data_IF_402581658327
#
_entry.id   IF_402581658327
#
_cell.length_a   1.000
_cell.length_b   1.000
_cell.length_c   1.000
_cell.angle_alpha   90.00
_cell.angle_beta   90.00
_cell.angle_gamma   90.00
#
_symmetry.space_group_name_H-M   'P 1'
#
loop_
_entity.id
_entity.type
_entity.pdbx_description
1 polymer ?
#
# COMPACT_ATOMS: atom_id res chain seq x y z
N UNK A 1 -13.51 44.53 28.15
CA UNK A 1 -14.26 42.50 28.00
C UNK A 1 -12.91 41.70 27.84
N UNK A 2 -13.43 41.14 29.43
CA UNK A 2 -12.67 40.45 30.44
C UNK A 2 -13.18 38.96 29.52
N UNK A 3 -11.52 38.25 29.80
CA UNK A 3 -11.89 36.78 29.81
C UNK A 3 -11.47 36.08 30.63
N UNK A 4 -12.58 35.39 31.14
CA UNK A 4 -12.09 34.74 32.83
C UNK A 4 -11.56 32.99 32.09
N UNK A 5 -10.40 32.92 32.27
CA UNK A 5 -9.27 31.49 32.26
C UNK A 5 -8.50 31.76 33.20
N UNK A 6 -9.13 31.82 34.40
CA UNK A 6 -7.96 31.00 35.52
C UNK A 6 -7.55 29.66 35.99
N UNK A 7 -6.86 29.28 35.63
CA UNK A 7 -6.05 28.13 36.36
C UNK A 7 -5.52 28.41 37.29
N UNK A 8 -6.01 28.09 38.89
CA UNK A 8 -5.26 28.18 39.57
C UNK A 8 -4.39 27.17 40.53
N UNK A 9 -3.39 27.41 40.31
CA UNK A 9 -2.56 26.57 40.99
C UNK A 9 -2.36 26.57 42.33
N UNK A 10 -3.25 25.54 43.25
CA UNK A 10 -2.77 25.27 44.93
C UNK A 10 -1.56 24.59 44.85
N UNK A 11 -0.56 24.87 45.59
CA UNK A 11 0.13 23.95 46.27
C UNK A 11 0.00 23.98 47.37
N UNK A 12 -0.68 22.82 48.52
CA UNK A 12 -0.61 23.22 50.14
C UNK A 12 -1.60 21.74 50.07
N UNK A 13 -0.82 21.07 50.92
CA UNK A 13 -1.25 19.93 51.54
C UNK A 13 -3.25 20.28 52.50
N UNK A 14 -3.24 19.05 52.27
CA UNK A 14 -5.08 18.32 53.01
C UNK A 14 -6.03 19.49 52.26
N UNK A 15 -6.42 19.42 50.56
CA UNK A 15 -7.65 19.80 50.08
C UNK A 15 -8.53 18.66 49.63
N UNK A 16 -9.68 18.47 49.84
CA UNK A 16 -10.69 17.64 48.92
C UNK A 16 -10.90 18.97 47.77
N UNK A 17 -10.90 18.34 46.63
CA UNK A 17 -10.85 19.17 45.11
C UNK A 17 -12.55 18.19 44.89
N UNK A 18 -13.74 18.97 44.82
CA UNK A 18 -14.61 18.86 44.21
C UNK A 18 -14.51 19.03 42.85
N UNK A 19 -14.42 18.38 41.55
CA UNK A 19 -14.45 18.45 40.31
C UNK A 19 -15.84 18.96 40.20
N UNK A 20 -16.07 20.00 40.19
CA UNK A 20 -17.69 19.60 39.15
C UNK A 20 -17.19 20.36 37.43
N UNK A 21 -17.70 19.08 37.02
CA UNK A 21 -17.63 18.51 35.24
C UNK A 21 -19.16 20.00 34.99
N UNK A 22 -18.76 20.67 34.05
CA UNK A 22 -19.44 21.30 33.34
C UNK A 22 -19.36 20.66 32.13
N UNK A 23 -20.57 20.19 31.88
CA UNK A 23 -21.28 19.32 30.02
C UNK A 23 -21.10 20.29 29.44
N UNK A 24 -20.40 20.90 28.33
CA UNK A 24 -21.02 21.86 27.87
C UNK A 24 -20.84 20.86 26.18
N UNK A 25 -22.13 20.60 26.04
CA UNK A 25 -22.67 20.36 25.13
C UNK A 25 -22.32 20.86 23.63
N UNK A 26 -21.35 20.53 22.82
CA UNK A 26 -20.82 21.12 21.82
C UNK A 26 -21.62 20.69 20.82
N UNK A 27 -22.80 21.19 20.45
CA UNK A 27 -23.86 20.65 19.61
C UNK A 27 -23.21 20.85 17.82
N UNK A 28 -22.54 21.57 17.69
CA UNK A 28 -21.74 21.79 16.20
C UNK A 28 -20.73 22.04 16.05
N UNK A 29 -19.75 21.49 16.16
CA UNK A 29 -18.39 22.12 15.54
C UNK A 29 -18.03 21.63 13.88
N UNK A 30 -18.51 22.90 13.19
CA UNK A 30 -18.66 22.84 12.03
C UNK A 30 -17.07 23.58 11.78
N UNK A 31 -16.04 22.44 11.35
CA UNK A 31 -15.22 22.47 11.31
C UNK A 31 -15.44 22.82 9.48
N UNK A 32 -14.86 23.98 9.50
CA UNK A 32 -14.94 24.48 7.90
C UNK A 32 -13.60 23.64 7.46
N UNK A 33 -13.35 22.98 6.81
CA UNK A 33 -12.13 22.40 5.83
C UNK A 33 -11.85 23.91 4.99
N UNK A 34 -10.38 24.36 5.96
CA UNK A 34 -9.75 25.22 5.41
C UNK A 34 -9.75 24.74 3.86
N UNK A 35 -10.41 25.83 3.20
CA UNK A 35 -9.92 25.54 1.27
C UNK A 35 -8.07 25.56 1.84
N UNK A 36 -7.34 25.11 1.51
CA UNK A 36 -6.03 24.85 1.28
C UNK A 36 -6.11 24.94 -0.10
N UNK A 37 -6.08 26.18 -1.28
CA UNK A 37 -6.08 26.05 -2.10
C UNK A 37 -4.98 24.89 -3.02
N UNK A 38 -5.33 24.03 -3.47
CA UNK A 38 -4.30 23.08 -4.13
C UNK A 38 -3.66 24.14 -4.83
N UNK A 39 -2.25 24.35 -4.55
CA UNK A 39 -1.03 25.10 -4.94
C UNK A 39 -1.45 24.89 -6.82
N UNK A 40 -2.14 25.65 -7.72
CA UNK A 40 -1.56 25.19 -8.69
C UNK A 40 0.18 25.17 -8.92
N UNK A 41 0.62 24.35 -9.67
CA UNK A 41 2.02 23.90 -10.14
C UNK A 41 1.99 24.69 -11.11
N UNK A 42 3.28 24.78 -10.94
CA UNK A 42 3.93 26.36 -11.83
C UNK A 42 3.17 26.15 -13.35
N UNK A 43 2.23 26.84 -13.19
CA UNK A 43 1.57 27.14 -14.98
C UNK A 43 2.24 27.69 -15.90
N UNK A 44 2.99 27.20 -16.74
CA UNK A 44 3.00 27.51 -18.50
C UNK A 44 2.08 28.52 -18.91
N UNK A 45 2.65 29.58 -19.64
CA UNK A 45 1.96 30.44 -20.05
C UNK A 45 1.09 29.75 -21.20
N UNK A 46 -0.63 29.99 -21.44
CA UNK A 46 -1.39 28.90 -22.12
C UNK A 46 -1.21 27.41 -21.54
N UNK A 47 -1.04 26.87 -20.67
CA UNK A 47 -1.44 25.58 -20.38
C UNK A 47 -2.55 25.45 -19.88
N UNK A 48 -3.70 24.31 -20.61
CA UNK A 48 -4.99 24.00 -19.93
C UNK A 48 -4.73 23.73 -18.11
N UNK A 49 -5.99 24.53 -17.28
CA UNK A 49 -5.80 24.18 -15.72
C UNK A 49 -6.15 22.80 -15.67
N UNK A 50 -4.74 22.11 -15.33
CA UNK A 50 -4.65 20.63 -14.98
C UNK A 50 -5.10 20.13 -14.14
N UNK A 51 -6.11 18.89 -13.61
CA UNK A 51 -6.78 18.93 -12.65
C UNK A 51 -5.69 17.62 -12.41
N UNK A 52 -5.13 17.64 -11.19
CA UNK A 52 -3.48 16.57 -10.38
C UNK A 52 -3.57 16.21 -9.16
N UNK A 53 -3.78 15.07 -8.35
CA UNK A 53 -3.23 14.93 -7.53
C UNK A 53 -2.67 13.69 -6.95
N UNK A 54 -1.97 13.58 -8.20
CA UNK A 54 -1.20 11.81 -8.02
C UNK A 54 0.00 11.92 -6.71
N UNK A 55 0.19 11.49 -5.99
CA UNK A 55 1.52 11.82 -5.10
C UNK A 55 3.04 12.02 -5.87
N UNK A 56 4.03 12.36 -4.91
CA UNK A 56 5.06 12.70 -5.67
C UNK A 56 6.17 11.36 -6.48
N UNK A 57 6.20 11.95 -7.39
CA UNK A 57 7.35 10.89 -8.28
C UNK A 57 8.31 10.90 -6.91
N UNK A 58 8.20 9.57 -6.98
CA UNK A 58 10.07 9.25 -6.21
C UNK A 58 10.79 9.46 -7.17
N UNK A 59 12.10 9.85 -7.05
CA UNK A 59 13.08 10.55 -8.19
C UNK A 59 14.44 8.80 -7.99
N UNK A 60 14.26 8.24 -6.97
CA UNK A 60 14.87 7.19 -6.83
C UNK A 60 14.08 5.94 -7.57
N UNK A 61 13.01 5.80 -8.56
CA UNK A 61 12.36 4.81 -8.98
C UNK A 61 13.34 4.28 -10.19
N UNK A 62 13.77 3.56 -10.24
CA UNK A 62 14.49 2.86 -11.15
C UNK A 62 13.76 1.40 -11.90
N UNK A 63 14.36 0.94 -13.29
CA UNK A 63 13.84 -0.52 -13.68
C UNK A 63 12.62 -0.37 -14.21
N UNK A 64 11.78 -1.18 -14.44
CA UNK A 64 10.21 -1.61 -14.83
C UNK A 64 10.04 -0.72 -15.97
N UNK A 65 10.72 -0.94 -17.13
CA UNK A 65 10.13 0.04 -18.59
C UNK A 65 9.35 -0.38 -18.99
N UNK A 66 9.19 -2.16 -19.23
CA UNK A 66 8.53 -3.01 -19.71
C UNK A 66 7.28 -3.68 -19.03
N UNK A 67 7.28 -3.85 -17.70
CA UNK A 67 5.80 -3.45 -17.06
C UNK A 67 5.05 -1.89 -17.01
N UNK A 68 5.61 -0.94 -17.06
CA UNK A 68 5.12 0.61 -17.31
C UNK A 68 4.68 0.58 -18.99
N UNK A 69 5.37 -0.09 -20.06
CA UNK A 69 4.73 -0.03 -21.43
C UNK A 69 3.58 -1.60 -21.38
N UNK A 70 3.81 -2.39 -21.06
CA UNK A 70 2.45 -3.37 -20.05
C UNK A 70 1.62 -2.66 -19.97
N UNK A 71 1.25 -2.01 -18.81
CA UNK A 71 -0.03 -0.87 -18.27
C UNK A 71 -0.49 -0.11 -19.48
N UNK A 72 0.89 0.45 -20.21
CA UNK A 72 0.45 1.46 -21.19
C UNK A 72 -0.14 0.97 -22.22
N UNK A 73 0.00 -0.28 -22.99
CA UNK A 73 -0.25 -1.07 -23.70
C UNK A 73 -1.73 -2.33 -23.30
N UNK A 74 -2.49 -2.09 -22.36
CA UNK A 74 -3.41 -2.48 -22.18
C UNK A 74 -4.63 -1.05 -21.94
N UNK A 75 -4.26 -0.48 -21.38
CA UNK A 75 -4.98 1.35 -21.37
C UNK A 75 -5.07 1.64 -22.34
N UNK A 76 -3.96 1.42 -23.88
CA UNK A 76 -4.71 2.29 -25.16
C UNK A 76 -5.15 0.99 -25.66
N UNK A 77 -5.33 0.07 -25.13
CA UNK A 77 -6.58 -1.19 -25.99
C UNK A 77 -7.90 -0.92 -25.56
N UNK A 78 -8.11 0.11 -24.33
CA UNK A 78 -9.81 0.45 -23.92
C UNK A 78 -9.83 -0.51 -22.90
N UNK A 79 -8.93 -0.99 -22.22
CA UNK A 79 -9.57 -1.84 -20.90
C UNK A 79 -8.82 -1.16 -19.87
N UNK A 80 -9.22 -1.05 -18.54
CA UNK A 80 -9.20 -0.92 -17.01
C UNK A 80 -7.97 -2.06 -17.18
N UNK A 81 -6.88 -1.10 -16.77
CA UNK A 81 -5.71 -1.79 -16.06
C UNK A 81 -5.17 -2.32 -15.00
N UNK A 82 -5.16 -3.41 -14.27
CA UNK A 82 -4.84 -4.25 -12.58
C UNK A 82 -3.62 -4.49 -12.68
N UNK A 83 -2.67 -3.99 -11.92
CA UNK A 83 -1.09 -3.87 -11.36
C UNK A 83 -1.39 -4.82 -10.09
N UNK A 84 -1.37 -6.35 -10.56
CA UNK A 84 -1.26 -7.18 -9.39
C UNK A 84 0.00 -7.31 -9.11
N UNK A 85 0.20 -7.95 -7.33
CA UNK A 85 1.13 -8.33 -7.56
C UNK A 85 1.13 -10.19 -7.62
N UNK A 86 2.12 -10.39 -8.60
CA UNK A 86 2.71 -11.81 -8.98
C UNK A 86 2.05 -13.45 -8.02
N UNK A 87 2.75 -12.89 -6.68
CA UNK A 87 2.92 -13.57 -5.73
C UNK A 87 1.85 -13.05 -4.69
N UNK A 88 1.08 -11.99 -4.67
CA UNK A 88 0.37 -11.50 -3.38
C UNK A 88 1.39 -10.57 -2.34
N UNK A 89 2.51 -10.44 -3.02
CA UNK A 89 3.51 -9.75 -2.25
C UNK A 89 3.20 -8.29 -1.77
N UNK A 90 3.31 -8.16 -0.23
CA UNK A 90 3.47 -6.45 0.10
C UNK A 90 4.97 -5.82 -0.20
N UNK A 91 4.99 -4.97 -0.86
CA UNK A 91 6.26 -4.09 -0.67
C UNK A 91 6.73 -4.46 -2.23
N UNK A 92 6.39 -5.01 -3.27
CA UNK A 92 6.97 -5.50 -4.45
C UNK A 92 6.70 -3.82 -5.32
N UNK A 93 6.15 -2.70 -5.37
CA UNK A 93 6.44 -1.42 -5.99
C UNK A 93 4.83 -1.28 -6.68
N UNK A 94 3.48 -2.02 -6.50
CA UNK A 94 2.22 -1.72 -7.07
C UNK A 94 2.23 -0.26 -6.81
N UNK A 95 2.03 0.65 -6.14
CA UNK A 95 1.57 1.70 -5.45
C UNK A 95 2.92 2.87 -6.81
N UNK A 96 4.34 2.31 -6.23
CA UNK A 96 5.30 3.36 -7.16
C UNK A 96 5.41 2.89 -8.86
N UNK A 97 4.78 1.61 -9.12
CA UNK A 97 4.63 1.13 -10.38
C UNK A 97 3.43 2.65 -11.30
N UNK A 98 2.29 2.58 -10.50
CA UNK A 98 1.54 3.18 -10.85
C UNK A 98 1.34 4.96 -10.31
N UNK A 99 2.17 5.68 -9.65
CA UNK A 99 2.72 6.62 -9.36
C UNK A 99 3.18 7.16 -10.62
N UNK A 100 4.57 6.24 -10.96
CA UNK A 100 5.69 6.60 -12.11
C UNK A 100 4.70 6.43 -13.45
N UNK A 101 4.12 5.71 -13.38
CA UNK A 101 3.37 5.60 -14.76
C UNK A 101 2.45 6.84 -14.95
N UNK A 102 1.83 7.32 -13.91
CA UNK A 102 1.24 8.75 -14.00
C UNK A 102 2.13 10.23 -14.38
N UNK A 103 3.24 9.89 -13.89
CA UNK A 103 4.25 11.07 -14.05
C UNK A 103 4.96 11.09 -15.30
N UNK A 104 5.11 9.55 -15.80
CA UNK A 104 5.82 8.99 -16.76
C UNK A 104 4.97 9.80 -18.46
N UNK A 105 3.71 9.41 -18.26
CA UNK A 105 2.87 9.46 -18.87
C UNK A 105 1.77 10.55 -18.83
N UNK A 106 2.30 11.71 -17.97
CA UNK A 106 1.53 12.87 -18.03
C UNK A 106 0.88 13.41 -18.78
N UNK A 107 1.98 13.81 -20.02
CA UNK A 107 1.50 14.83 -21.12
C UNK A 107 0.09 14.41 -22.04
N UNK A 108 -0.26 12.29 -21.61
CA UNK A 108 -1.18 11.73 -22.28
C UNK A 108 -2.74 12.32 -21.50
N UNK A 109 -2.48 13.09 -20.15
CA UNK A 109 -3.74 13.28 -19.24
C UNK A 109 -3.79 14.93 -19.00
N UNK A 110 -5.64 15.63 -19.66
CA UNK A 110 -5.64 16.76 -18.81
C UNK A 110 -6.36 16.31 -17.01
N UNK A 111 -6.53 15.39 -16.98
CA UNK A 111 -6.54 14.87 -15.70
C UNK A 111 -6.19 14.08 -15.34
N UNK A 112 -6.03 13.80 -13.96
CA UNK A 112 -5.05 12.28 -13.24
C UNK A 112 -5.62 12.55 -11.86
N UNK A 113 -6.01 11.64 -11.08
CA UNK A 113 -6.79 11.90 -9.85
C UNK A 113 -6.41 10.64 -9.05
N UNK A 114 -5.71 10.49 -8.00
CA UNK A 114 -6.04 9.34 -6.89
C UNK A 114 -6.63 9.18 -6.37
N UNK A 115 -6.84 7.99 -6.28
CA UNK A 115 -8.33 7.46 -5.23
C UNK A 115 -7.58 6.30 -4.11
N UNK A 116 -7.52 6.47 -2.92
CA UNK A 116 -6.73 5.52 -1.87
C UNK A 116 -8.38 4.71 -1.52
N UNK A 117 -7.96 3.14 -2.06
CA UNK A 117 -9.32 2.79 -2.06
C UNK A 117 -9.06 1.36 -0.85
N UNK A 118 -8.50 1.79 0.30
CA UNK A 118 -7.83 0.69 1.13
C UNK A 118 -9.26 0.57 1.95
N UNK A 119 -9.98 1.85 1.87
CA UNK A 119 -11.50 1.58 2.73
C UNK A 119 -12.55 2.05 1.52
N UNK A 120 -13.28 1.22 1.08
CA UNK A 120 -14.36 1.44 0.02
C UNK A 120 -15.14 2.69 0.64
N UNK A 121 -15.22 2.58 2.01
CA UNK A 121 -16.04 3.68 2.63
C UNK A 121 -16.29 5.16 2.24
N UNK A 122 -14.57 5.09 1.74
CA UNK A 122 -14.01 6.60 2.14
C UNK A 122 -14.28 6.92 0.47
N UNK A 123 -14.13 6.33 -0.77
CA UNK A 123 -14.25 6.60 -2.33
C UNK A 123 -15.13 7.68 -2.44
N UNK A 124 -16.21 7.97 -1.88
CA UNK A 124 -17.19 8.80 -2.09
C UNK A 124 -16.82 10.17 -1.56
N UNK A 125 -15.96 9.95 -0.52
CA UNK A 125 -15.02 11.58 -0.34
C UNK A 125 -13.94 12.20 -1.09
N UNK A 126 -13.10 10.93 -1.59
CA UNK A 126 -12.31 11.41 -3.03
C UNK A 126 -13.23 11.72 -3.96
N UNK A 127 -14.01 11.66 -4.31
CA UNK A 127 -14.61 11.68 -5.56
C UNK A 127 -15.94 13.05 -5.20
N UNK A 128 -15.93 13.81 -4.14
CA UNK A 128 -16.50 14.51 -3.82
C UNK A 128 -15.35 15.62 -4.14
N UNK A 129 -14.20 15.50 -3.49
CA UNK A 129 -12.84 16.24 -4.08
C UNK A 129 -12.72 16.54 -5.30
N UNK A 130 -12.58 15.55 -5.91
CA UNK A 130 -12.56 15.48 -7.75
C UNK A 130 -14.02 16.40 -8.26
N UNK A 131 -15.00 16.12 -7.63
CA UNK A 131 -15.60 16.81 -8.27
C UNK A 131 -16.20 18.63 -7.95
N UNK A 132 -15.82 18.66 -6.75
CA UNK A 132 -15.22 19.93 -6.32
C UNK A 132 -13.86 20.88 -7.08
N UNK A 133 -12.98 19.86 -7.29
CA UNK A 133 -11.58 20.64 -7.90
C UNK A 133 -12.18 20.21 -9.95
N UNK A 134 -13.23 20.00 -10.49
CA UNK A 134 -13.87 19.77 -11.37
C UNK A 134 -15.19 21.10 -11.93
N UNK A 135 -15.23 21.83 -10.76
CA UNK A 135 -16.19 22.55 -10.49
C UNK A 135 -17.53 21.88 -10.66
N UNK A 136 -18.10 20.68 -11.04
CA UNK A 136 -19.01 20.04 -11.25
C UNK A 136 -20.25 19.33 -9.98
N UNK A 137 -19.45 19.51 -8.98
CA UNK A 137 -20.48 19.69 -7.08
C UNK A 137 -19.99 20.20 -6.41
N UNK A 138 -21.25 20.24 -5.47
CA UNK A 138 -20.78 21.73 -4.69
C UNK A 138 -20.80 20.78 -2.90
N UNK A 139 -20.05 21.76 -2.29
CA UNK A 139 -19.43 20.96 -1.32
C UNK A 139 -20.57 20.41 -0.42
N UNK A 140 -22.20 20.41 -0.49
CA UNK A 140 -22.93 19.80 0.17
C UNK A 140 -23.51 18.74 -0.26
N UNK A 141 -23.07 18.01 -1.57
CA UNK A 141 -23.77 17.26 -2.02
C UNK A 141 -23.69 16.05 -1.35
N UNK A 142 -24.84 14.84 -1.88
CA UNK A 142 -24.85 14.11 -1.07
C UNK A 142 -24.09 13.04 -1.81
N UNK A 143 -23.43 11.86 -1.50
CA UNK A 143 -22.41 11.30 -2.21
C UNK A 143 -22.73 10.29 -3.59
N UNK A 144 -24.11 9.95 -3.29
CA UNK A 144 -25.08 9.68 -4.77
C UNK A 144 -24.74 10.58 -5.54
N UNK A 145 -25.23 11.45 -5.41
CA UNK A 145 -25.19 12.30 -6.30
C UNK A 145 -23.91 13.22 -6.87
N UNK A 146 -22.87 12.84 -6.19
CA UNK A 146 -21.22 13.47 -6.33
C UNK A 146 -20.95 12.10 -7.44
N UNK A 147 -21.19 10.62 -7.13
CA UNK A 147 -20.85 9.88 -7.85
C UNK A 147 -21.72 9.60 -9.42
N UNK A 148 -23.20 10.28 -9.37
CA UNK A 148 -23.50 10.39 -10.58
C UNK A 148 -23.05 11.53 -11.49
N UNK A 149 -22.74 12.64 -11.16
CA UNK A 149 -22.07 13.83 -11.55
C UNK A 149 -20.84 13.37 -12.04
N UNK A 150 -20.19 13.09 -10.76
CA UNK A 150 -18.62 13.15 -11.26
C UNK A 150 -18.49 11.50 -12.57
N UNK A 151 -19.57 10.75 -12.43
CA UNK A 151 -19.25 9.75 -13.50
C UNK A 151 -19.23 10.58 -14.94
N UNK A 152 -20.76 11.30 -14.96
CA UNK A 152 -21.16 12.00 -15.97
C UNK A 152 -19.94 12.63 -16.88
N UNK A 153 -19.55 13.41 -15.94
CA UNK A 153 -18.33 14.16 -16.21
C UNK A 153 -17.79 13.32 -16.91
N UNK A 154 -16.85 12.43 -16.25
CA UNK A 154 -16.06 11.69 -16.89
C UNK A 154 -16.23 11.40 -18.20
N UNK A 155 -17.00 11.16 -18.64
CA UNK A 155 -17.97 10.02 -19.58
C UNK A 155 -17.58 11.12 -20.54
N UNK A 156 -17.96 12.47 -20.80
CA UNK A 156 -18.46 13.79 -21.70
C UNK A 156 -16.20 14.17 -21.73
N UNK A 157 -15.49 13.34 -20.89
CA UNK A 157 -13.86 13.97 -20.89
C UNK A 157 -13.39 12.37 -21.53
N UNK A 158 -12.36 12.52 -22.13
CA UNK A 158 -10.87 11.83 -23.15
C UNK A 158 -9.79 11.54 -22.37
N UNK A 159 -9.10 12.54 -21.86
CA UNK A 159 -7.53 12.48 -21.31
C UNK A 159 -7.65 12.60 -19.89
N UNK A 160 -8.22 11.17 -19.53
CA UNK A 160 -8.24 11.16 -17.90
C UNK A 160 -7.69 10.57 -17.32
N UNK A 161 -6.71 10.22 -16.44
CA UNK A 161 -6.29 8.54 -15.69
C UNK A 161 -7.11 8.92 -14.08
N UNK A 162 -7.72 7.67 -13.67
CA UNK A 162 -8.47 7.43 -12.56
C UNK A 162 -7.13 6.56 -12.06
N UNK A 163 -6.53 6.70 -10.73
CA UNK A 163 -5.81 5.65 -10.03
C UNK A 163 -6.48 5.15 -8.61
N UNK A 164 -7.21 3.81 -8.55
CA UNK A 164 -7.42 3.27 -8.13
C UNK A 164 -6.57 2.55 -6.76
N UNK A 165 -5.82 3.07 -5.75
CA UNK A 165 -4.65 2.73 -5.05
C UNK A 165 -5.17 1.62 -3.70
N UNK A 166 -4.44 0.34 -3.52
CA UNK A 166 -5.15 -0.70 -2.73
C UNK A 166 -6.02 -0.94 -2.46
N UNK A 167 -6.85 -1.16 -3.93
CA UNK A 167 -8.29 -1.83 -3.98
C UNK A 167 -7.98 -3.24 -3.59
N UNK A 168 -8.87 -3.66 -2.27
CA UNK A 168 -8.95 -5.21 -1.85
C UNK A 168 -9.82 -5.78 -2.53
N UNK A 169 -11.03 -5.12 -2.93
CA UNK A 169 -12.49 -5.80 -3.20
C UNK A 169 -12.98 -4.98 -4.40
N UNK A 170 -13.25 -6.11 -5.02
CA UNK A 170 -13.62 -5.68 -6.41
C UNK A 170 -15.45 -4.86 -6.33
N UNK A 171 -16.00 -4.93 -5.62
CA UNK A 171 -17.34 -4.48 -5.33
C UNK A 171 -17.31 -3.23 -4.68
N UNK A 172 -16.17 -2.57 -4.24
CA UNK A 172 -16.25 -1.52 -3.51
C UNK A 172 -15.92 -0.44 -4.77
N UNK A 173 -15.24 -0.85 -5.54
CA UNK A 173 -14.57 -0.12 -6.42
C UNK A 173 -15.74 -0.50 -8.15
N UNK A 174 -16.81 -1.01 -7.77
CA UNK A 174 -17.17 -1.31 -8.85
C UNK A 174 -18.47 0.06 -9.30
N UNK A 175 -19.08 0.42 -8.18
CA UNK A 175 -20.26 1.59 -8.79
C UNK A 175 -19.44 2.81 -9.08
N UNK A 176 -18.04 2.68 -8.68
CA UNK A 176 -16.63 4.47 -8.67
C UNK A 176 -16.47 4.18 -10.38
N UNK A 177 -16.12 3.09 -11.06
CA UNK A 177 -15.84 3.02 -12.27
C UNK A 177 -16.45 4.12 -13.47
N UNK A 178 -16.14 4.87 -14.13
CA UNK A 178 -16.36 5.46 -15.55
C UNK A 178 -16.24 4.87 -16.57
N UNK A 179 -17.43 4.88 -17.68
CA UNK A 179 -17.30 4.38 -18.93
C UNK A 179 -16.76 5.95 -19.55
N UNK A 180 -16.38 5.58 -20.93
CA UNK A 180 -15.87 6.11 -22.00
C UNK A 180 -14.87 6.55 -22.22
N UNK A 181 -13.66 7.46 -22.04
CA UNK A 181 -12.25 7.55 -23.18
C UNK A 181 -10.93 7.49 -22.39
N UNK A 182 -11.24 7.48 -20.88
CA UNK A 182 -9.88 7.65 -20.63
C UNK A 182 -9.89 6.95 -19.71
N UNK A 183 -8.73 6.36 -18.83
CA UNK A 183 -8.12 5.50 -18.30
C UNK A 183 -8.33 5.63 -16.91
N UNK A 184 -8.40 3.63 -16.44
CA UNK A 184 -8.38 3.33 -15.16
C UNK A 184 -6.90 2.05 -14.79
N UNK A 185 -6.37 2.96 -13.88
CA UNK A 185 -5.13 2.21 -13.40
C UNK A 185 -5.61 1.61 -11.98
N UNK A 186 -5.76 -0.05 -11.71
CA UNK A 186 -6.04 0.00 -10.30
C UNK A 186 -4.94 -0.71 -9.72
N UNK A 187 -4.52 -1.13 -8.47
CA UNK A 187 -3.31 -1.26 -7.67
C UNK A 187 -3.98 -2.21 -6.80
N UNK A 188 -4.05 -3.97 -6.78
CA UNK A 188 -4.20 -4.67 -5.69
C UNK A 188 -3.28 -5.93 -5.79
N UNK A 189 -3.80 -6.37 -4.14
CA UNK A 189 -2.94 -7.49 -3.99
C UNK A 189 -4.03 -8.79 -4.26
N UNK A 190 -5.09 -8.55 -4.26
CA UNK A 190 -6.37 -9.62 -4.85
C UNK A 190 -6.01 -9.71 -6.28
N UNK A 191 -6.44 -11.18 -6.34
CA UNK A 191 -6.67 -11.69 -8.02
C UNK A 191 -8.18 -11.72 -8.81
N UNK A 192 -8.72 -11.37 -7.71
CA UNK A 192 -10.43 -11.26 -8.42
C UNK A 192 -10.88 -10.08 -9.22
N UNK A 193 -10.19 -9.98 -9.83
CA UNK A 193 -10.14 -8.50 -11.26
C UNK A 193 -10.25 -8.94 -12.05
N UNK A 194 -9.72 -10.26 -12.83
CA UNK A 194 -9.93 -10.16 -14.28
C UNK A 194 -11.49 -10.27 -15.00
N UNK A 195 -12.65 -9.92 -14.18
CA UNK A 195 -13.56 -9.44 -14.89
C UNK A 195 -14.02 -8.15 -14.95
N UNK A 196 -12.89 -7.05 -14.40
CA UNK A 196 -12.87 -5.94 -14.16
C UNK A 196 -12.18 -5.45 -14.91
N UNK A 197 -10.92 -5.99 -14.83
CA UNK A 197 -9.56 -5.29 -15.55
C UNK A 197 -8.98 -6.05 -15.73
N UNK A 198 -7.82 -5.71 -16.97
CA UNK A 198 -6.92 -6.72 -17.73
C UNK A 198 -5.49 -6.77 -16.38
N UNK A 199 -4.94 -7.82 -16.01
CA UNK A 199 -3.89 -8.10 -15.34
C UNK A 199 -2.71 -7.40 -15.51
N UNK A 200 -1.84 -6.89 -14.80
CA UNK A 200 -0.66 -6.79 -15.13
C UNK A 200 0.34 -7.11 -14.01
N UNK A 201 0.93 -8.54 -13.90
CA UNK A 201 1.47 -8.91 -13.02
C UNK A 201 2.72 -7.99 -12.34
N UNK A 202 3.06 -8.06 -11.35
CA UNK A 202 4.33 -7.34 -10.82
C UNK A 202 5.03 -8.57 -10.01
N UNK A 203 6.25 -8.79 -10.24
CA UNK A 203 7.17 -9.54 -9.37
C UNK A 203 8.06 -8.93 -8.70
N UNK A 204 8.86 -9.34 -7.91
CA UNK A 204 10.16 -8.74 -7.42
C UNK A 204 11.13 -8.08 -8.49
N UNK A 205 11.96 -7.41 -8.24
CA UNK A 205 13.67 -6.61 -9.46
C UNK A 205 14.12 -7.80 -10.03
N UNK A 206 14.44 -7.85 -11.55
CA UNK A 206 15.14 -8.76 -11.90
C UNK A 206 16.43 -8.72 -10.59
N UNK A 207 17.44 -9.87 -10.93
CA UNK A 207 18.91 -9.31 -10.15
C UNK A 207 19.63 -8.33 -10.59
N UNK A 208 19.35 -7.95 -11.98
CA UNK A 208 19.87 -6.46 -12.80
C UNK A 208 19.36 -5.23 -12.34
N UNK A 209 18.28 -5.16 -12.17
CA UNK A 209 17.59 -3.95 -11.56
C UNK A 209 18.06 -3.56 -9.93
N UNK A 210 17.71 -4.52 -9.17
CA UNK A 210 18.19 -4.39 -8.06
C UNK A 210 19.91 -4.25 -7.64
N UNK A 211 20.80 -4.76 -8.31
CA UNK A 211 22.34 -4.52 -8.14
C UNK A 211 22.61 -3.03 -8.99
N UNK A 212 21.55 -2.44 -9.73
CA UNK A 212 21.70 -0.79 -10.64
C UNK A 212 20.71 -0.40 -9.19
N UNK A 213 20.08 -0.14 -8.55
CA UNK A 213 19.40 0.59 -7.55
C UNK A 213 20.34 0.87 -6.75
N UNK A 214 20.68 -0.86 -5.49
CA UNK A 214 22.16 -0.29 -5.07
C UNK A 214 23.08 -0.06 -5.04
N UNK A 215 23.81 -0.04 -6.70
CA UNK A 215 24.78 0.80 -6.76
C UNK A 215 24.94 2.70 -7.06
N UNK A 216 23.60 2.64 -7.67
CA UNK A 216 23.23 3.79 -7.73
C UNK A 216 23.16 4.91 -6.55
N UNK A 217 22.26 3.91 -5.05
CA UNK A 217 22.22 4.72 -4.04
C UNK A 217 23.46 4.85 -3.23
N UNK A 218 24.54 4.03 -3.60
CA UNK A 218 25.75 3.74 -2.74
C UNK A 218 26.95 3.51 -3.26
N UNK A 219 27.42 5.36 -3.01
CA UNK A 219 28.54 4.85 -3.88
C UNK A 219 29.47 4.31 -3.51
N UNK A 220 30.24 3.46 -4.42
CA UNK A 220 31.67 2.40 -4.59
C UNK A 220 31.47 1.19 -4.22
N UNK A 221 30.20 0.99 -4.51
CA UNK A 221 29.59 -0.36 -3.85
C UNK A 221 29.79 -1.53 -5.26
N UNK A 222 30.54 -2.37 -5.00
CA UNK A 222 31.08 -3.59 -5.76
C UNK A 222 29.61 -4.56 -6.37
N UNK A 223 30.13 -4.68 -7.58
CA UNK A 223 29.26 -5.67 -8.45
C UNK A 223 28.81 -6.78 -7.61
N UNK A 224 29.71 -7.10 -6.84
CA UNK A 224 29.31 -8.89 -6.01
C UNK A 224 29.11 -8.36 -4.82
N UNK A 225 29.32 -7.62 -4.09
CA UNK A 225 28.46 -6.90 -2.86
C UNK A 225 26.92 -6.76 -3.08
N UNK A 226 26.56 -6.19 -4.02
CA UNK A 226 25.36 -5.51 -4.91
C UNK A 226 24.84 -6.90 -4.95
N UNK A 227 25.25 -7.71 -5.31
CA UNK A 227 24.74 -9.21 -5.97
C UNK A 227 24.31 -10.07 -4.61
N UNK A 228 25.45 -10.24 -4.13
CA UNK A 228 25.05 -10.71 -2.30
C UNK A 228 23.89 -9.99 -1.53
N UNK A 229 23.86 -8.57 -1.72
CA UNK A 229 22.65 -7.76 -1.08
C UNK A 229 21.75 -7.82 -1.19
N UNK A 230 21.46 -8.03 -2.51
CA UNK A 230 20.27 -8.27 -3.39
C UNK A 230 19.78 -9.76 -3.10
N UNK A 231 20.56 -10.96 -3.59
CA UNK A 231 19.98 -11.92 -2.91
C UNK A 231 20.09 -12.34 -1.80
N UNK A 232 20.15 -11.90 -0.23
CA UNK A 232 19.57 -11.89 0.72
C UNK A 232 18.40 -10.89 1.31
N UNK A 233 17.83 -9.94 0.15
CA UNK A 233 16.84 -9.11 0.40
C UNK A 233 15.87 -9.59 -0.45
N UNK A 234 16.14 -10.50 -1.37
CA UNK A 234 14.93 -11.53 -2.26
C UNK A 234 14.35 -10.68 -3.39
N UNK A 235 15.84 -9.58 -3.69
CA UNK A 235 14.93 -9.25 -5.00
C UNK A 235 13.79 -8.03 -4.84
N UNK A 236 13.57 -7.86 -3.30
CA UNK A 236 11.95 -7.01 -3.04
C UNK A 236 12.62 -5.73 -2.85
N UNK A 237 11.64 -4.90 -4.12
CA UNK A 237 11.92 -3.13 -3.96
C UNK A 237 12.09 -2.49 -2.91
N UNK A 238 10.97 -2.91 -1.74
CA UNK A 238 11.24 -2.19 -0.90
C UNK A 238 12.35 -2.53 0.08
N UNK A 239 12.57 -3.81 0.37
CA UNK A 239 14.23 -4.02 1.27
C UNK A 239 15.58 -3.73 0.33
N UNK A 240 15.65 -3.53 -0.26
CA UNK A 240 16.71 -3.24 -1.61
C UNK A 240 16.43 -1.73 -1.29
N UNK A 241 15.61 -1.05 -1.55
CA UNK A 241 15.42 0.39 -1.18
C UNK A 241 15.92 0.97 0.02
N UNK A 242 15.48 0.32 1.05
CA UNK A 242 15.93 0.63 2.86
C UNK A 242 17.30 -0.04 3.07
N UNK A 243 17.71 -1.02 2.44
CA UNK A 243 19.37 -1.08 2.43
C UNK A 243 20.14 -0.35 1.79
N UNK A 244 19.56 0.26 0.69
CA UNK A 244 20.66 0.63 -0.03
C UNK A 244 20.57 2.65 0.96
N UNK A 245 19.37 2.67 1.26
CA UNK A 245 18.94 4.27 2.04
C UNK A 245 20.05 4.17 3.45
N UNK A 246 19.71 3.00 4.35
CA UNK A 246 20.55 2.97 5.55
C UNK A 246 22.38 2.26 5.42
N UNK A 247 22.30 2.01 4.49
CA UNK A 247 23.84 2.08 3.94
C UNK A 247 24.88 2.90 3.74
N UNK A 248 24.15 3.81 2.67
CA UNK A 248 23.93 5.40 2.56
C UNK A 248 24.41 6.17 3.33
N UNK A 249 23.36 6.37 4.08
CA UNK A 249 23.01 7.62 5.64
C UNK A 249 24.52 6.90 7.11
N UNK A 250 24.49 5.45 6.52
CA UNK A 250 25.57 5.28 7.72
C UNK A 250 27.00 4.52 7.69
N UNK A 251 27.35 4.74 6.08
CA UNK A 251 28.57 4.26 5.91
C UNK A 251 28.66 2.86 6.02
N UNK A 252 27.76 2.13 6.39
CA UNK A 252 27.92 0.42 6.94
C UNK A 252 28.37 -0.20 5.45
N UNK A 253 29.28 -1.10 5.81
CA UNK A 253 29.79 -1.80 4.40
C UNK A 253 28.79 -2.81 4.47
N UNK A 254 28.64 -3.58 2.76
CA UNK A 254 27.94 -4.53 2.46
C UNK A 254 28.20 -5.82 3.29
N UNK A 255 29.29 -6.57 4.04
CA UNK A 255 29.36 -7.55 4.97
C UNK A 255 29.03 -6.83 6.14
N UNK A 256 28.97 -5.48 6.79
CA UNK A 256 28.22 -5.56 7.84
C UNK A 256 26.60 -5.68 7.67
N UNK A 257 26.33 -4.97 7.08
CA UNK A 257 24.85 -5.11 6.77
C UNK A 257 24.21 -6.30 6.82
N UNK A 258 24.64 -7.45 5.86
CA UNK A 258 24.18 -8.39 6.04
C UNK A 258 24.41 -9.17 7.25
N UNK A 259 25.61 -9.10 8.23
CA UNK A 259 25.78 -9.43 9.35
C UNK A 259 24.45 -8.90 9.89
N UNK A 260 24.38 -7.64 10.25
CA UNK A 260 23.23 -7.01 10.77
C UNK A 260 21.88 -7.76 10.20
N UNK A 261 21.43 -7.83 9.11
CA UNK A 261 20.56 -8.68 8.79
C UNK A 261 19.83 -9.78 8.92
N UNK A 262 21.05 -10.49 9.21
CA UNK A 262 20.93 -12.28 9.86
C UNK A 262 20.76 -12.24 11.78
N UNK A 263 21.20 -11.30 11.90
CA UNK A 263 21.24 -10.94 13.75
C UNK A 263 20.20 -9.97 14.08
N UNK A 264 19.88 -8.83 13.30
CA UNK A 264 18.53 -8.39 14.03
C UNK A 264 17.49 -7.86 12.55
N UNK A 265 17.14 -8.72 11.98
CA UNK A 265 16.52 -8.20 10.43
C UNK A 265 15.27 -7.47 10.50
N UNK A 266 14.83 -7.97 11.68
CA UNK A 266 13.16 -7.06 12.22
C UNK A 266 13.33 -5.87 12.69
N UNK A 267 14.35 -5.37 13.59
CA UNK A 267 14.89 -3.88 14.15
C UNK A 267 15.01 -3.00 12.92
N UNK A 268 15.81 -4.11 11.78
CA UNK A 268 16.63 -3.02 10.66
C UNK A 268 15.69 -2.66 9.53
N UNK A 269 14.91 -3.71 9.66
CA UNK A 269 13.66 -3.22 8.37
C UNK A 269 12.49 -2.16 9.24
N UNK A 270 12.72 -2.24 10.07
CA UNK A 270 11.61 -1.36 10.83
C UNK A 270 12.36 0.39 10.78
N UNK A 271 13.74 0.41 10.61
CA UNK A 271 14.32 1.92 10.42
C UNK A 271 14.58 2.12 8.99
N UNK A 272 13.21 3.02 8.74
CA UNK A 272 13.40 3.50 7.29
C UNK A 272 14.21 4.85 7.34
N UNK A 273 14.95 5.00 6.34
CA UNK A 273 15.96 5.98 5.88
C UNK A 273 15.31 6.90 5.84
N UNK A 274 15.52 8.49 6.20
CA UNK A 274 15.18 9.28 6.24
C UNK A 274 15.41 9.73 4.56
N UNK A 275 13.72 10.01 3.96
CA UNK A 275 14.05 10.16 2.70
C UNK A 275 13.56 9.30 1.71
N UNK A 276 13.14 8.41 2.33
CA UNK A 276 13.07 6.85 1.70
C UNK A 276 11.60 7.37 1.25
N UNK A 277 11.06 7.35 -0.12
CA UNK A 277 9.96 7.44 -1.07
C UNK A 277 8.49 6.02 -0.34
N UNK A 278 9.16 5.01 0.27
CA UNK A 278 8.41 4.46 1.01
C UNK A 278 7.70 4.75 1.95
N UNK A 279 6.30 4.73 1.99
CA UNK A 279 5.63 4.94 3.13
C UNK A 279 5.87 4.15 4.35
N UNK A 280 6.44 3.04 4.67
CA UNK A 280 6.56 2.32 5.94
C UNK A 280 7.72 1.40 5.49
N UNK A 281 8.08 0.90 6.33
CA UNK A 281 9.34 -0.29 6.29
C UNK A 281 8.43 -1.82 6.15
N UNK A 282 9.29 -2.56 5.43
CA UNK A 282 8.86 -3.96 4.92
C UNK A 282 8.00 -4.86 6.72
N UNK A 283 9.23 -4.81 7.30
CA UNK A 283 8.63 -5.09 8.88
C UNK A 283 7.67 -4.90 9.05
N UNK A 284 8.04 -3.08 9.51
CA UNK A 284 6.94 -2.74 10.46
C UNK A 284 5.13 -3.25 8.89
N UNK A 285 5.20 -3.32 7.81
CA UNK A 285 3.86 -4.34 6.95
C UNK A 285 3.87 -4.87 7.03
N UNK A 286 4.93 -6.00 7.47
CA UNK A 286 4.44 -7.41 7.76
C UNK A 286 4.09 -7.50 9.29
N UNK A 287 4.71 -6.88 10.42
CA UNK A 287 3.83 -6.74 11.85
C UNK A 287 3.10 -6.05 11.56
N UNK A 288 2.13 -5.29 10.95
CA UNK A 288 0.84 -5.00 10.85
C UNK A 288 0.03 -6.29 10.22
N UNK A 289 0.45 -6.77 9.07
CA UNK A 289 -0.27 -7.67 8.61
C UNK A 289 -0.84 -8.90 9.63
N UNK A 290 0.17 -9.52 10.49
CA UNK A 290 0.35 -10.50 11.45
C UNK A 290 -0.53 -9.66 12.69
N UNK A 291 -0.20 -8.65 12.81
CA UNK A 291 -0.93 -8.22 14.18
C UNK A 291 -2.89 -8.41 13.84
N UNK A 292 -3.11 -7.66 12.96
CA UNK A 292 -4.27 -7.80 12.04
C UNK A 292 -4.80 -9.18 11.67
N UNK A 293 -4.24 -10.38 11.70
CA UNK A 293 -4.47 -11.73 11.58
C UNK A 293 -4.92 -12.72 13.05
N UNK A 294 -3.47 -12.01 14.12
CA UNK A 294 -4.36 -12.19 14.95
C UNK A 294 -5.72 -11.65 16.01
N UNK A 295 -6.01 -10.83 15.61
CA UNK A 295 -7.33 -9.61 15.75
C UNK A 295 -8.21 -10.69 15.06
N UNK A 296 -8.13 -11.05 13.80
CA UNK A 296 -9.71 -11.25 12.71
C UNK A 296 -9.73 -12.60 12.64
N UNK A 297 -8.64 -13.53 12.64
CA UNK A 297 -8.30 -15.07 12.53
C UNK A 297 -7.23 -15.51 13.12
N UNK A 298 -7.70 -16.29 14.90
CA UNK A 298 -6.42 -16.02 15.53
C UNK A 298 -5.42 -17.90 14.96
N UNK A 299 -6.09 -18.63 14.43
CA UNK A 299 -5.57 -19.88 13.56
C UNK A 299 -5.29 -19.28 12.52
N UNK A 300 -4.97 -18.42 11.81
CA UNK A 300 -4.36 -17.82 10.51
C UNK A 300 -2.81 -17.20 11.01
N UNK A 301 -3.05 -16.43 12.05
CA UNK A 301 -1.81 -16.17 12.70
C UNK A 301 -1.33 -16.83 13.28
N UNK A 302 -1.21 -18.45 13.77
CA UNK A 302 -0.65 -19.14 14.64
C UNK A 302 -0.45 -19.87 13.42
N UNK A 303 -0.86 -19.96 12.01
CA UNK A 303 -0.22 -20.95 10.82
C UNK A 303 0.69 -20.36 10.48
N UNK A 304 0.84 -18.72 10.14
CA UNK A 304 1.48 -18.23 9.88
C UNK A 304 3.27 -17.84 10.59
N UNK A 305 3.02 -17.88 12.30
CA UNK A 305 3.90 -17.77 12.82
C UNK A 305 4.09 -19.41 12.88
N UNK A 306 3.92 -20.54 13.11
CA UNK A 306 4.47 -21.73 12.88
C UNK A 306 5.44 -22.17 11.54
N UNK A 307 4.48 -21.71 10.71
CA UNK A 307 5.33 -21.78 9.08
C UNK A 307 6.59 -20.52 9.73
N UNK A 308 6.57 -19.52 10.10
CA UNK A 308 7.81 -19.25 10.50
C UNK A 308 8.88 -18.97 11.13
N UNK A 309 8.98 -20.72 11.69
CA UNK A 309 10.11 -21.26 12.38
C UNK A 309 10.36 -22.80 11.61
N UNK A 310 9.57 -22.87 10.38
CA UNK A 310 10.39 -23.89 9.71
C UNK A 310 10.86 -23.34 8.40
N UNK A 311 11.52 -24.29 7.30
CA UNK A 311 12.18 -23.88 6.66
C UNK A 311 11.42 -23.04 5.47
N UNK A 312 12.70 -22.33 5.23
CA UNK A 312 12.10 -21.80 3.43
C UNK A 312 11.58 -22.52 2.46
N UNK A 313 11.87 -23.43 2.65
CA UNK A 313 11.69 -24.95 1.96
C UNK A 313 9.70 -25.19 1.66
N UNK A 314 9.47 -25.48 0.44
CA UNK A 314 7.82 -25.96 0.89
C UNK A 314 7.41 -26.81 1.83
N UNK A 315 6.77 -26.31 2.61
CA UNK A 315 6.13 -27.37 3.98
C UNK A 315 5.16 -28.15 3.06
N UNK A 316 4.86 -29.05 3.61
CA UNK A 316 3.80 -30.09 2.88
C UNK A 316 2.19 -29.81 3.75
N UNK A 317 1.23 -29.35 2.99
CA UNK A 317 0.09 -29.02 3.95
C UNK A 317 0.01 -30.40 4.88
N UNK A 318 -0.23 -31.50 4.57
CA UNK A 318 -0.60 -32.43 5.48
C UNK A 318 0.13 -32.70 6.48
N UNK A 319 1.20 -31.78 6.83
CA UNK A 319 1.90 -31.69 7.96
C UNK A 319 1.58 -31.70 9.47
N UNK A 320 0.80 -30.31 8.61
CA UNK A 320 -0.37 -29.47 9.57
C UNK A 320 -1.66 -30.46 10.30
N UNK A 321 -2.06 -31.01 9.39
CA UNK A 321 -3.54 -31.58 9.74
C UNK A 321 -2.97 -33.21 9.97
N UNK A 322 -1.70 -34.28 10.13
CA UNK A 322 -1.58 -35.18 10.59
C UNK A 322 -0.71 -35.10 11.68
N UNK A 323 -0.38 -33.62 12.73
CA UNK A 323 0.32 -33.46 13.43
C UNK A 323 -0.70 -32.25 14.62
N UNK A 324 -2.29 -32.79 15.11
CA UNK A 324 -3.17 -32.42 15.45
C UNK A 324 -2.24 -31.70 16.77
N UNK A 325 -2.16 -32.52 17.68
CA UNK A 325 -1.80 -32.75 19.19
C UNK A 325 -0.63 -31.47 19.42
N UNK A 326 0.14 -31.23 18.18
CA UNK A 326 1.44 -30.41 18.68
C UNK A 326 0.83 -28.67 18.19
N UNK A 327 0.04 -28.58 17.55
CA UNK A 327 -0.39 -27.70 16.84
C UNK A 327 -1.83 -26.72 18.48
N UNK A 328 -0.75 -25.04 17.83
CA UNK A 328 -1.78 -24.48 18.88
C UNK A 328 -3.29 -24.31 19.15
N UNK A 329 -4.18 -24.40 20.00
CA UNK A 329 -5.88 -25.13 19.78
C UNK A 329 -6.24 -24.29 18.64
N UNK A 330 -6.67 -23.03 18.30
CA UNK A 330 -6.88 -22.74 17.63
C UNK A 330 -6.93 -23.13 16.35
N UNK A 331 -5.40 -23.11 15.82
CA UNK A 331 -5.31 -23.86 14.07
C UNK A 331 -5.57 -25.34 13.86
N UNK A 332 -5.23 -26.54 15.09
CA UNK A 332 -5.72 -27.49 15.27
C UNK A 332 -7.15 -27.97 15.24
N UNK A 333 -8.03 -26.79 15.77
CA UNK A 333 -9.31 -27.06 15.21
C UNK A 333 -10.00 -26.85 14.09
N UNK A 334 -9.25 -26.00 13.33
CA UNK A 334 -9.12 -25.58 12.16
C UNK A 334 -8.81 -26.70 11.13
N UNK A 335 -7.42 -26.88 11.50
CA UNK A 335 -6.81 -28.43 10.76
C UNK A 335 -7.03 -29.47 10.95
N UNK A 336 -8.68 -29.78 12.19
CA UNK A 336 -9.09 -30.81 12.07
C UNK A 336 -10.33 -31.06 11.42
N UNK A 337 -11.13 -29.84 10.89
CA UNK A 337 -12.09 -29.88 9.66
C UNK A 337 -11.62 -29.55 8.02
N UNK A 338 -11.44 -30.65 7.39
CA UNK A 338 -11.47 -30.04 5.69
C UNK A 338 -12.04 -28.58 5.23
N UNK A 339 -13.09 -28.40 5.52
CA UNK A 339 -13.55 -27.02 4.78
C UNK A 339 -12.42 -25.89 5.74
N UNK A 340 -12.32 -25.58 7.11
CA UNK A 340 -11.55 -25.05 8.17
C UNK A 340 -10.67 -24.85 7.44
N UNK A 341 -10.05 -26.05 7.22
CA UNK A 341 -8.43 -25.54 6.77
C UNK A 341 -8.17 -24.93 5.65
N UNK A 342 -8.86 -25.64 4.66
CA UNK A 342 -8.66 -24.50 3.31
C UNK A 342 -9.40 -23.35 3.29
N UNK A 343 -10.06 -22.63 4.18
CA UNK A 343 -10.38 -20.95 4.80
C UNK A 343 -9.21 -20.54 4.67
N UNK A 344 -8.53 -21.20 6.05
CA UNK A 344 -7.06 -20.99 7.06
C UNK A 344 -6.52 -20.26 5.72
N UNK A 345 -6.30 -21.75 5.05
CA UNK A 345 -5.10 -21.42 4.03
C UNK A 345 -5.16 -20.20 2.80
N UNK A 346 -6.74 -20.31 2.73
CA UNK A 346 -6.84 -19.10 1.79
C UNK A 346 -6.95 -17.90 2.32
N UNK A 347 -7.16 -17.67 3.47
CA UNK A 347 -6.64 -16.60 4.27
C UNK A 347 -5.46 -16.01 4.26
N UNK A 348 -4.79 -17.25 4.66
CA UNK A 348 -3.20 -16.57 4.65
C UNK A 348 -2.36 -16.11 3.16
N UNK A 349 -3.49 -16.71 2.50
CA UNK A 349 -2.80 -16.76 0.89
C UNK A 349 -3.33 -15.19 0.24
N UNK A 350 -4.08 -14.98 0.86
CA UNK A 350 -4.98 -13.71 0.38
C UNK A 350 -3.97 -12.26 0.98
N UNK A 351 -3.47 -12.46 2.34
CA UNK A 351 -2.85 -11.71 3.18
C UNK A 351 -1.41 -11.74 2.84
N UNK A 352 -0.87 -12.29 1.50
CA UNK A 352 0.36 -12.22 0.82
C UNK A 352 1.36 -12.55 1.95
N UNK A 353 1.30 -13.35 2.40
CA UNK A 353 2.38 -13.89 3.69
C UNK A 353 2.75 -15.19 3.04
N UNK A 354 1.72 -15.83 2.44
CA UNK A 354 1.98 -17.37 1.92
C UNK A 354 2.07 -17.43 0.11
N UNK A 355 2.30 -18.60 -0.11
CA UNK A 355 1.50 -19.53 -1.50
C UNK A 355 1.71 -20.49 -1.22
N UNK A 356 0.56 -21.55 -2.00
CA UNK A 356 0.54 -22.60 -1.87
C UNK A 356 0.65 -22.95 -3.45
N UNK A 357 1.67 -23.89 -3.58
CA UNK A 357 2.22 -24.38 -5.04
C UNK A 357 1.88 -25.77 -4.94
N UNK A 358 2.39 -26.91 -6.09
CA UNK A 358 2.12 -28.30 -6.31
C UNK A 358 3.25 -29.09 -4.53
N UNK A 359 3.76 -28.35 -4.32
CA UNK A 359 4.85 -29.24 -3.40
C UNK A 359 4.83 -28.64 -2.01
N UNK A 360 3.87 -27.68 -1.66
CA UNK A 360 3.32 -27.51 -0.28
C UNK A 360 3.05 -25.83 -0.26
N UNK A 361 3.00 -25.24 1.12
CA UNK A 361 3.10 -24.17 2.15
C UNK A 361 4.38 -23.65 1.35
N UNK A 362 4.54 -22.31 1.20
CA UNK A 362 5.68 -21.38 1.31
C UNK A 362 5.63 -20.47 1.59
N UNK A 363 6.08 -19.54 2.76
CA UNK A 363 6.03 -18.16 3.14
C UNK A 363 7.06 -17.35 2.31
N UNK A 364 6.22 -16.60 2.32
CA UNK A 364 6.74 -15.63 1.15
C UNK A 364 7.92 -14.66 2.26
N UNK A 365 9.59 -14.69 1.36
CA UNK A 365 10.62 -14.24 2.04
C UNK A 365 10.39 -12.53 2.98
N UNK A 366 10.06 -12.51 3.88
CA UNK A 366 9.59 -11.09 4.60
C UNK A 366 11.51 -10.33 4.87
#
# INVERSE_FOLDING_TARGET
MEVPGGQGVQVGDHGTQHNKYVQTNIETVVIQPSLVPVAAGPQLPGGVSRVWNIPARNPGFTGRDDLLEAVRERLLAGDKAVVQALRGMGGVGKTQLATEYAHRFAEAYDLAWWVNSEQGGLIGDQFAALGLALGCVQATAGTEVVRAVVLAELRERNRWLLVFDNAENPADIAGWLPGGGGHVLITSRERTWAEIAAPVEVDVLSRDESVALLRDRIAGLGAADADRLADQLGDLPLAVAQAAGFMAETGTSAAQYLDLLRTQAGKLLDQAAPGSSYPRSLAAATRLAADRLDDEDPAVAQLASVCAFLAAEPIPVDLFTSALGELPVELADRAADPLGWRQTLAHLTRQSLARIDQHGLVLEPV
#
